data_IF_866291218827
#
_entry.id   IF_866291218827
#
_cell.length_a   1.000
_cell.length_b   1.000
_cell.length_c   1.000
_cell.angle_alpha   90.00
_cell.angle_beta   90.00
_cell.angle_gamma   90.00
#
_symmetry.space_group_name_H-M   'P 1'
#
loop_
_entity.id
_entity.type
_entity.pdbx_description
1 polymer ?
#
# COMPACT_ATOMS: atom_id res chain seq x y z
N UNK A 1 -23.36 -12.09 3.08
CA UNK A 1 -23.41 -12.57 4.62
C UNK A 1 -22.49 -11.67 5.48
N UNK A 2 -22.77 -11.19 6.23
CA UNK A 2 -22.22 -10.09 7.62
C UNK A 2 -21.62 -10.82 8.14
N UNK A 3 -20.30 -11.44 8.43
CA UNK A 3 -19.97 -11.83 9.66
C UNK A 3 -18.83 -10.62 10.47
N UNK A 4 -19.76 -10.48 11.22
CA UNK A 4 -19.30 -9.57 12.50
C UNK A 4 -17.93 -9.72 13.33
N UNK A 5 -17.03 -9.31 13.50
CA UNK A 5 -16.18 -9.41 14.94
C UNK A 5 -15.44 -8.86 16.00
N UNK A 6 -14.79 -8.65 17.02
CA UNK A 6 -14.67 -7.41 17.61
C UNK A 6 -13.22 -7.53 17.26
N UNK A 7 -12.71 -6.40 17.12
CA UNK A 7 -11.21 -5.60 17.28
C UNK A 7 -10.47 -5.59 18.62
N UNK A 8 -9.45 -5.73 18.28
CA UNK A 8 -8.50 -5.22 19.43
C UNK A 8 -8.81 -4.56 20.42
N UNK A 9 -9.67 -3.46 20.45
CA UNK A 9 -10.51 -2.65 21.11
C UNK A 9 -11.62 -3.27 21.87
N UNK A 10 -12.84 -4.01 21.35
CA UNK A 10 -13.61 -4.59 21.47
C UNK A 10 -14.83 -3.97 20.29
N UNK A 11 -15.03 -3.16 20.06
CA UNK A 11 -15.71 -2.63 18.82
C UNK A 11 -15.89 -3.38 18.13
N UNK A 12 -16.93 -3.28 17.15
CA UNK A 12 -17.21 -4.12 15.81
C UNK A 12 -17.04 -3.74 14.72
N UNK A 13 -16.21 -4.43 14.12
CA UNK A 13 -15.64 -4.62 12.65
C UNK A 13 -16.83 -5.31 11.56
N UNK A 14 -16.99 -4.89 10.77
CA UNK A 14 -17.30 -5.19 9.74
C UNK A 14 -16.48 -6.27 8.51
N UNK A 15 -16.95 -7.26 7.76
CA UNK A 15 -16.28 -7.80 7.67
C UNK A 15 -14.97 -7.88 5.97
N UNK A 16 -15.71 -6.93 5.81
CA UNK A 16 -14.01 -6.10 4.87
C UNK A 16 -12.91 -5.73 5.53
N UNK A 17 -13.35 -5.25 6.61
CA UNK A 17 -12.42 -4.54 7.48
C UNK A 17 -11.43 -5.97 8.61
N UNK A 18 -12.02 -6.89 8.30
CA UNK A 18 -11.47 -7.98 9.32
C UNK A 18 -10.45 -8.68 8.15
N UNK A 19 -11.41 -8.88 7.03
CA UNK A 19 -10.71 -9.24 5.75
C UNK A 19 -9.40 -8.54 5.53
N UNK A 20 -9.78 -7.06 5.50
CA UNK A 20 -8.39 -6.31 5.14
C UNK A 20 -7.32 -5.88 6.45
N UNK A 21 -7.26 -6.37 7.42
CA UNK A 21 -6.60 -6.36 8.18
C UNK A 21 -5.72 -7.78 8.38
N UNK A 22 -6.66 -8.72 8.28
CA UNK A 22 -5.93 -9.91 8.04
C UNK A 22 -5.09 -9.81 6.78
N UNK A 23 -5.62 -9.57 5.53
CA UNK A 23 -4.25 -9.29 4.64
C UNK A 23 -3.12 -8.47 4.76
N UNK A 24 -3.27 -7.24 5.51
CA UNK A 24 -2.10 -6.70 6.31
C UNK A 24 -1.20 -7.45 7.17
N UNK A 25 -1.72 -7.84 8.27
CA UNK A 25 -1.04 -8.84 8.99
C UNK A 25 -0.16 -10.50 8.38
N UNK A 26 -1.09 -10.79 7.35
CA UNK A 26 -0.58 -12.34 6.41
C UNK A 26 0.89 -11.39 5.58
N UNK A 27 0.47 -10.10 4.98
CA UNK A 27 1.70 -9.76 4.33
C UNK A 27 2.71 -9.36 5.14
N UNK A 28 2.57 -8.64 6.39
CA UNK A 28 4.17 -8.65 6.74
C UNK A 28 4.43 -9.79 7.50
N UNK A 29 3.82 -11.16 7.96
CA UNK A 29 4.53 -12.35 7.43
C UNK A 29 4.77 -12.75 6.46
N UNK A 30 4.13 -13.00 5.52
CA UNK A 30 5.14 -12.74 3.73
C UNK A 30 6.36 -12.18 3.74
N UNK A 31 6.44 -10.97 4.27
CA UNK A 31 7.33 -10.30 3.96
C UNK A 31 8.68 -11.00 4.71
N UNK A 32 8.19 -10.89 6.37
CA UNK A 32 9.10 -11.60 7.18
C UNK A 32 10.36 -12.50 6.24
N UNK A 33 9.30 -13.91 5.65
CA UNK A 33 9.78 -15.22 5.29
C UNK A 33 10.25 -14.62 4.32
N UNK A 34 9.97 -14.01 3.30
CA UNK A 34 10.82 -13.40 2.10
C UNK A 34 12.17 -12.86 2.35
N UNK A 35 12.25 -11.92 3.09
CA UNK A 35 13.87 -11.03 4.02
C UNK A 35 14.57 -11.75 4.79
N UNK A 36 13.86 -12.79 5.18
CA UNK A 36 14.63 -13.17 6.80
C UNK A 36 14.26 -12.30 8.10
N UNK A 37 13.93 -13.11 9.06
CA UNK A 37 14.30 -12.64 10.13
C UNK A 37 14.72 -11.06 10.79
N UNK A 38 16.42 -11.65 10.50
CA UNK A 38 17.09 -10.59 11.30
C UNK A 38 16.89 -9.23 10.55
N UNK A 39 16.78 -9.12 8.88
CA UNK A 39 16.58 -8.20 7.80
C UNK A 39 15.25 -7.89 8.33
N UNK A 40 14.33 -8.52 8.33
CA UNK A 40 12.86 -7.70 8.35
C UNK A 40 12.99 -6.86 10.12
N UNK A 41 13.11 -7.45 11.48
CA UNK A 41 13.76 -6.84 12.12
C UNK A 41 14.69 -5.72 11.92
N UNK A 42 15.22 -5.81 11.25
CA UNK A 42 16.44 -4.59 11.08
C UNK A 42 15.56 -3.32 10.56
N UNK A 43 14.13 -3.53 9.67
CA UNK A 43 13.97 -2.34 8.70
C UNK A 43 12.79 -1.78 9.70
N UNK A 44 12.12 -3.08 10.28
CA UNK A 44 11.10 -2.53 11.59
C UNK A 44 10.86 -2.04 12.25
N UNK A 45 12.23 -2.07 13.31
CA UNK A 45 13.00 -1.49 14.23
C UNK A 45 13.68 0.33 14.38
N UNK A 46 13.76 0.24 13.00
CA UNK A 46 14.17 1.72 12.48
C UNK A 46 12.83 2.46 11.45
N UNK A 47 12.37 3.47 12.38
CA UNK A 47 11.23 4.21 12.04
C UNK A 47 11.55 4.98 10.51
N UNK A 48 12.81 4.90 9.80
CA UNK A 48 13.24 5.36 8.27
C UNK A 48 12.47 4.48 7.70
N UNK A 49 12.94 3.45 7.84
CA UNK A 49 12.93 2.16 7.08
C UNK A 49 11.18 1.47 7.52
N UNK A 50 10.43 1.62 8.56
CA UNK A 50 9.43 0.82 8.73
C UNK A 50 8.08 1.21 7.87
N UNK A 51 8.14 2.23 7.46
CA UNK A 51 6.85 2.95 6.07
C UNK A 51 7.28 1.92 4.88
N UNK A 52 8.77 1.17 4.73
CA UNK A 52 8.57 -0.05 3.83
C UNK A 52 7.66 -1.18 4.32
N UNK A 53 7.80 -1.49 5.21
CA UNK A 53 6.64 -2.93 5.48
C UNK A 53 5.19 -2.67 5.79
N UNK A 54 5.03 -1.24 6.70
CA UNK A 54 3.55 -1.09 7.04
C UNK A 54 3.12 -0.23 5.51
N UNK A 55 3.76 0.48 4.89
CA UNK A 55 2.86 0.84 3.39
C UNK A 55 2.59 -0.24 2.72
N UNK A 56 3.32 -1.27 2.30
CA UNK A 56 3.36 -2.17 1.55
C UNK A 56 2.41 -3.61 2.42
N UNK A 57 2.22 -3.55 3.48
CA UNK A 57 1.08 -4.41 3.86
C UNK A 57 -0.43 -3.36 3.70
N UNK A 58 -0.43 -2.02 3.79
CA UNK A 58 -1.49 -1.37 3.18
C UNK A 58 -1.73 -1.41 1.95
N UNK A 59 -0.64 -1.46 1.16
CA UNK A 59 -1.19 -1.96 -0.46
C UNK A 59 -1.89 -3.13 -0.45
N UNK A 60 -1.27 -4.51 -0.23
CA UNK A 60 -1.98 -5.86 0.12
C UNK A 60 -3.05 -5.30 0.64
N UNK A 61 -3.35 -5.06 1.58
CA UNK A 61 -4.76 -4.83 2.29
C UNK A 61 -5.49 -4.69 1.57
N UNK A 62 -5.52 -3.27 0.46
CA UNK A 62 -5.95 -2.62 -0.65
C UNK A 62 -6.55 -3.17 -1.37
N UNK A 63 -5.34 -4.23 -1.82
CA UNK A 63 -5.47 -4.58 -3.24
C UNK A 63 -6.18 -6.01 -3.38
N UNK A 64 -6.28 -6.73 -2.46
CA UNK A 64 -7.10 -7.93 -1.83
C UNK A 64 -7.75 -7.70 -1.52
N UNK A 65 -8.50 -6.91 -0.69
CA UNK A 65 -10.27 -6.58 -0.38
C UNK A 65 -10.40 -6.03 -1.65
N UNK A 66 -10.19 -5.35 -2.40
CA UNK A 66 -10.87 -4.42 -3.71
C UNK A 66 -11.20 -6.04 -4.19
N UNK A 67 -10.18 -6.54 -4.47
CA UNK A 67 -10.47 -8.07 -5.26
C UNK A 67 -11.32 -9.10 -4.93
N UNK A 68 -11.40 -9.45 -3.94
CA UNK A 68 -12.29 -10.06 -3.26
C UNK A 68 -13.91 -9.58 -3.39
N UNK A 69 -13.89 -7.90 -3.21
CA UNK A 69 -15.19 -7.57 -3.26
C UNK A 69 -15.93 -7.64 -4.57
N UNK A 70 -14.97 -6.91 -5.39
CA UNK A 70 -15.13 -6.98 -7.11
C UNK A 70 -15.46 -8.20 -7.57
N UNK A 71 -15.09 -9.50 -7.33
CA UNK A 71 -15.48 -10.94 -7.33
C UNK A 71 -16.85 -11.31 -6.95
N UNK A 72 -17.20 -10.74 -5.71
CA UNK A 72 -18.67 -11.08 -5.30
C UNK A 72 -19.10 -10.13 -6.07
N UNK A 73 -18.69 -8.70 -5.97
CA UNK A 73 -19.91 -7.95 -7.42
C UNK A 73 -20.12 -8.64 -8.22
N UNK A 74 -19.49 -9.49 -9.11
CA UNK A 74 -19.31 -9.84 -10.50
C UNK A 74 -20.52 -11.05 -10.23
N UNK A 75 -20.18 -12.03 -9.52
CA UNK A 75 -20.85 -13.14 -8.84
C UNK A 75 -22.13 -13.02 -8.46
N UNK A 76 -22.47 -11.42 -7.71
CA UNK A 76 -23.70 -11.83 -7.27
C UNK A 76 -24.45 -10.45 -7.73
N UNK A 77 -24.13 -9.45 -8.93
CA UNK A 77 -24.55 -8.76 -9.40
C UNK A 77 -24.72 -7.27 -8.61
N UNK A 78 -23.76 -6.91 -7.42
CA UNK A 78 -23.65 -6.34 -6.60
C UNK A 78 -22.84 -4.86 -7.02
N UNK A 79 -23.77 -3.74 -7.05
CA UNK A 79 -22.86 -2.22 -7.77
C UNK A 79 -22.11 -2.03 -6.89
N UNK A 80 -22.67 -2.10 -5.78
CA UNK A 80 -21.13 -1.57 -4.55
C UNK A 80 -20.20 -2.47 -4.50
N UNK A 81 -20.20 -3.35 -4.69
CA UNK A 81 -19.01 -4.37 -4.69
C UNK A 81 -18.52 -4.06 -5.83
N UNK A 82 -19.09 -4.19 -6.80
CA UNK A 82 -18.14 -3.39 -8.14
C UNK A 82 -17.18 -2.37 -8.22
N UNK A 83 -17.91 -1.60 -7.36
CA UNK A 83 -17.38 -0.05 -7.66
C UNK A 83 -16.43 -0.36 -5.92
N UNK A 84 -16.47 -1.10 -5.01
CA UNK A 84 -15.71 -1.13 -4.02
C UNK A 84 -14.40 -0.69 -3.95
N UNK A 85 -14.25 -0.11 -3.03
CA UNK A 85 -12.62 0.72 -3.10
C UNK A 85 -12.27 0.89 -1.72
N UNK A 86 -11.47 -0.22 -0.30
CA UNK A 86 -11.39 -0.47 1.01
C UNK A 86 -10.72 1.08 1.08
N UNK A 87 -10.72 1.84 1.99
CA UNK A 87 -10.63 3.09 2.91
C UNK A 87 -10.25 4.18 1.51
N UNK A 88 -11.10 4.23 0.52
CA UNK A 88 -10.70 4.67 -0.26
C UNK A 88 -9.42 4.95 -1.27
N UNK A 89 -8.79 4.10 -1.47
CA UNK A 89 -7.24 3.76 -1.54
C UNK A 89 -5.86 4.67 -1.02
N UNK A 90 -6.72 5.18 0.10
CA UNK A 90 -5.97 5.59 1.04
C UNK A 90 -6.07 7.09 0.22
N UNK A 91 -6.46 7.34 -0.39
CA UNK A 91 -6.38 8.85 -1.19
C UNK A 91 -6.34 9.66 -0.33
N UNK A 92 -7.26 9.90 0.84
CA UNK A 92 -6.98 11.09 1.29
C UNK A 92 -6.36 11.60 2.51
N UNK A 93 -5.04 10.30 2.55
CA UNK A 93 -3.71 10.25 3.47
C UNK A 93 -3.10 11.74 3.08
N UNK A 94 -2.23 12.51 3.83
CA UNK A 94 -1.86 13.56 3.84
C UNK A 94 -0.79 13.81 5.32
N UNK A 95 0.74 14.17 5.24
CA UNK A 95 1.48 14.63 6.02
C UNK A 95 1.07 14.71 7.58
N UNK A 96 1.55 13.98 8.37
CA UNK A 96 1.12 13.97 10.19
C UNK A 96 -0.10 13.29 9.90
N UNK A 97 -0.51 12.49 9.15
CA UNK A 97 -1.13 11.34 9.26
C UNK A 97 -1.16 9.77 9.42
N UNK A 98 -0.43 9.46 10.89
CA UNK A 98 0.17 8.03 10.76
C UNK A 98 0.99 8.01 9.81
N UNK A 99 2.53 8.19 10.30
CA UNK A 99 3.78 8.55 9.53
C UNK A 99 4.57 7.02 9.07
N UNK A 100 3.87 5.73 9.38
CA UNK A 100 4.04 4.50 8.53
C UNK A 100 3.00 4.17 7.65
N UNK A 101 1.54 4.53 7.62
CA UNK A 101 0.41 3.92 6.86
C UNK A 101 -0.15 4.46 6.14
N UNK A 102 1.17 4.34 4.94
CA UNK A 102 0.92 5.48 3.70
C UNK A 102 0.76 5.04 2.40
N UNK A 103 -0.13 6.01 1.52
CA UNK A 103 -0.24 4.82 0.36
C UNK A 103 0.67 4.66 -0.76
N UNK A 104 1.91 5.06 -0.04
CA UNK A 104 3.54 4.73 -0.95
C UNK A 104 3.43 3.60 -1.82
N UNK A 105 2.79 2.28 -1.87
CA UNK A 105 2.80 0.97 -2.40
C UNK A 105 1.61 1.05 -3.63
N UNK A 106 0.39 1.90 -3.47
CA UNK A 106 -0.68 2.18 -3.82
C UNK A 106 -0.77 3.26 -5.31
N UNK A 107 0.49 4.01 -4.78
CA UNK A 107 0.67 5.08 -5.49
C UNK A 107 1.43 4.58 -7.10
N UNK A 108 1.90 3.52 -6.41
CA UNK A 108 2.80 3.47 -7.51
C UNK A 108 2.06 2.06 -8.78
N UNK A 109 0.54 1.34 -7.98
CA UNK A 109 -0.33 0.66 -8.49
C UNK A 109 -1.32 1.68 -9.26
N UNK A 110 -1.79 2.52 -8.74
CA UNK A 110 -3.37 3.31 -9.30
C UNK A 110 -3.06 4.53 -10.24
N UNK A 111 -4.19 5.64 -10.47
CA UNK A 111 -3.53 6.01 -11.49
C UNK A 111 -4.48 7.54 -10.62
N UNK A 112 -4.43 7.90 -9.45
CA UNK A 112 -4.76 8.79 -9.05
C UNK A 112 -4.15 9.54 -7.82
N UNK A 113 -3.78 10.69 -8.81
CA UNK A 113 -2.77 11.90 -8.10
C UNK A 113 -3.32 12.86 -6.94
N UNK A 114 -2.85 12.17 -5.74
CA UNK A 114 -3.85 12.90 -4.51
C UNK A 114 -3.06 14.38 -4.41
N UNK A 115 -2.27 14.93 -4.72
CA UNK A 115 -1.99 16.06 -4.99
C UNK A 115 -2.69 17.23 -5.40
N UNK A 116 -2.76 16.78 -6.61
CA UNK A 116 -3.72 17.18 -7.93
C UNK A 116 -5.05 17.35 -7.85
N UNK A 117 -5.57 16.00 -6.96
CA UNK A 117 -6.99 16.40 -6.64
C UNK A 117 -7.14 17.24 -5.66
N UNK A 118 -6.66 16.98 -4.69
CA UNK A 118 -6.95 17.85 -3.38
C UNK A 118 -6.31 19.21 -2.99
N UNK A 119 -5.25 19.69 -4.39
CA UNK A 119 -5.09 20.96 -4.25
C UNK A 119 -3.89 20.95 -2.94
N UNK A 120 -3.17 20.07 -2.67
CA UNK A 120 -2.66 19.92 -1.29
C UNK A 120 -0.63 19.83 -1.27
N UNK A 121 -0.16 20.67 -1.01
CA UNK A 121 1.48 20.69 -1.11
C UNK A 121 1.79 19.59 0.03
N UNK A 122 0.85 18.67 0.91
CA UNK A 122 1.27 18.49 2.06
C UNK A 122 0.81 16.60 1.92
N UNK A 123 0.93 16.28 0.19
CA UNK A 123 0.72 15.08 -0.16
C UNK A 123 1.54 14.74 -1.27
N UNK A 124 1.82 13.52 -1.89
CA UNK A 124 2.43 12.59 -2.52
C UNK A 124 2.13 13.24 -3.99
N UNK A 125 3.04 13.96 -4.73
CA UNK A 125 2.58 14.43 -6.48
C UNK A 125 2.24 12.48 -6.99
N UNK A 126 1.44 12.36 -7.09
CA UNK A 126 1.38 10.44 -7.93
C UNK A 126 1.37 10.69 -8.94
N UNK A 127 2.62 10.60 -9.59
CA UNK A 127 2.93 10.75 -11.51
C UNK A 127 2.99 9.14 -11.69
N UNK A 128 3.37 8.16 -10.91
CA UNK A 128 3.96 6.66 -10.74
C UNK A 128 2.66 5.85 -11.13
N UNK A 129 2.46 5.42 -12.06
CA UNK A 129 1.27 4.20 -12.23
C UNK A 129 1.88 2.86 -13.23
N UNK A 130 1.21 1.76 -12.69
CA UNK A 130 0.86 0.74 -13.78
C UNK A 130 1.73 -0.23 -12.86
N UNK A 131 2.62 -0.22 -11.39
CA UNK A 131 3.42 -1.39 -11.27
C UNK A 131 2.34 -2.38 -10.51
N UNK A 132 2.65 -4.01 -10.66
CA UNK A 132 1.86 -4.57 -10.26
C UNK A 132 2.26 -5.24 -8.85
N UNK A 133 1.60 -5.51 -8.22
CA UNK A 133 1.78 -6.26 -6.75
C UNK A 133 3.23 -7.46 -7.25
N UNK A 134 2.97 -8.05 -8.17
CA UNK A 134 4.34 -8.81 -8.26
C UNK A 134 5.31 -8.16 -8.46
N UNK A 135 5.18 -6.85 -9.45
CA UNK A 135 6.53 -6.34 -9.71
C UNK A 135 7.29 -6.04 -8.68
N UNK A 136 6.18 -5.50 -7.13
CA UNK A 136 6.31 -4.62 -6.02
C UNK A 136 7.25 -5.74 -5.13
N UNK A 137 6.33 -6.83 -4.86
CA UNK A 137 6.49 -7.92 -4.15
C UNK A 137 7.97 -7.96 -4.10
N UNK A 138 8.77 -8.53 -5.82
CA UNK A 138 9.74 -9.29 -6.62
C UNK A 138 10.86 -8.08 -6.24
N UNK A 139 10.42 -6.68 -6.03
CA UNK A 139 11.39 -5.75 -5.67
C UNK A 139 11.65 -5.94 -3.81
N UNK A 140 10.61 -5.91 -3.52
CA UNK A 140 10.93 -5.58 -2.01
C UNK A 140 11.23 -7.24 -1.20
N UNK A 141 11.99 -8.59 -1.92
CA UNK A 141 12.62 -9.23 -1.46
C UNK A 141 14.02 -9.08 -0.99
N UNK A 142 14.65 -7.72 -2.17
CA UNK A 142 16.25 -7.24 -1.71
C UNK A 142 16.12 -5.84 -1.08
N UNK A 143 14.96 -5.41 -0.58
CA UNK A 143 14.62 -4.11 -0.51
C UNK A 143 14.95 -3.63 1.13
N UNK A 144 15.83 -2.86 1.69
CA UNK A 144 16.17 -2.81 3.37
C UNK A 144 15.76 -1.57 3.23
N UNK A 145 16.08 -0.25 2.62
CA UNK A 145 15.91 1.43 2.55
C UNK A 145 15.05 1.84 1.57
N UNK A 146 14.51 3.13 1.60
CA UNK A 146 14.33 3.63 0.35
C UNK A 146 14.61 4.54 -0.62
N UNK A 147 16.57 4.46 -0.48
CA UNK A 147 17.02 4.33 -1.92
C UNK A 147 17.65 3.09 -2.61
N UNK A 148 17.32 2.00 -1.83
CA UNK A 148 17.39 0.67 -2.62
C UNK A 148 16.15 0.40 -3.39
N UNK A 149 14.60 0.63 -2.54
CA UNK A 149 13.67 0.86 -3.24
C UNK A 149 13.48 1.63 -4.60
N UNK A 150 13.90 3.22 -4.67
CA UNK A 150 14.19 4.19 -5.51
C UNK A 150 14.63 3.51 -6.64
N UNK A 151 16.03 2.91 -6.43
CA UNK A 151 17.04 2.63 -7.59
C UNK A 151 16.04 1.10 -8.10
N UNK A 152 15.52 0.32 -7.48
CA UNK A 152 14.67 -1.12 -7.69
C UNK A 152 13.81 -0.51 -8.83
N UNK A 153 12.79 0.37 -8.11
CA UNK A 153 11.68 0.63 -8.83
C UNK A 153 11.92 1.47 -10.07
N UNK A 154 13.14 2.03 -10.53
CA UNK A 154 13.57 2.71 -11.86
C UNK A 154 14.06 1.24 -12.56
N UNK A 155 14.34 0.55 -12.17
CA UNK A 155 15.26 -0.91 -12.63
C UNK A 155 14.38 -1.33 -13.32
N UNK A 156 12.65 -1.63 -12.73
CA UNK A 156 11.88 -2.35 -12.91
C UNK A 156 10.36 -1.57 -13.27
N UNK A 157 10.95 -0.12 -13.96
CA UNK A 157 9.61 0.60 -14.37
C UNK A 157 8.59 0.45 -15.73
N UNK A 158 7.53 0.98 -15.28
CA UNK A 158 6.47 0.43 -15.79
C UNK A 158 6.60 1.56 -17.59
N UNK A 159 6.37 1.21 -18.01
CA UNK A 159 6.44 1.91 -19.76
C UNK A 159 5.70 3.23 -19.18
N UNK A 160 6.53 4.32 -20.12
CA UNK A 160 5.57 6.08 -19.80
C UNK A 160 6.06 6.77 -18.31
N UNK A 161 6.83 6.05 -16.91
CA UNK A 161 7.02 6.05 -15.96
C UNK A 161 8.68 7.37 -16.59
N UNK A 162 8.77 8.28 -15.60
CA UNK A 162 10.01 8.86 -15.81
C UNK A 162 10.65 8.67 -14.36
N UNK A 163 12.27 8.21 -14.49
CA UNK A 163 12.47 8.44 -13.28
C UNK A 163 12.79 9.93 -12.26
N UNK A 164 12.45 10.07 -12.97
CA UNK A 164 12.29 12.25 -12.42
C UNK A 164 10.82 11.62 -11.02
N UNK A 165 9.99 11.14 -11.73
CA UNK A 165 8.67 10.74 -11.19
C UNK A 165 8.88 9.70 -9.81
N UNK A 166 9.44 9.12 -10.21
CA UNK A 166 9.97 8.26 -9.02
C UNK A 166 10.72 8.18 -7.58
N UNK A 167 11.92 9.60 -8.29
CA UNK A 167 12.07 9.75 -7.83
C UNK A 167 11.50 11.31 -6.34
N UNK A 168 11.00 11.57 -7.34
CA UNK A 168 9.99 12.97 -6.87
C UNK A 168 8.99 12.29 -5.69
N UNK A 169 8.44 11.31 -6.05
CA UNK A 169 7.51 10.09 -5.07
C UNK A 169 8.19 9.82 -4.11
N UNK A 170 9.00 8.70 -4.30
CA UNK A 170 9.61 8.06 -3.24
C UNK A 170 10.72 9.43 -2.19
N UNK A 171 11.19 10.92 -2.70
CA UNK A 171 11.74 11.59 -1.94
C UNK A 171 10.79 12.14 -0.92
N UNK A 172 9.84 12.72 -0.81
CA UNK A 172 8.67 12.85 -0.57
C UNK A 172 7.96 11.90 0.64
N UNK A 173 8.31 10.27 0.52
CA UNK A 173 7.90 9.81 1.58
C UNK A 173 9.24 9.36 2.44
N UNK A 174 10.24 9.80 1.93
CA UNK A 174 11.74 9.67 2.63
C UNK A 174 11.67 10.89 3.52
N UNK A 175 10.58 11.89 3.56
CA UNK A 175 11.26 12.95 3.95
C UNK A 175 9.84 13.27 5.54
N UNK A 176 8.72 11.92 5.70
CA UNK A 176 7.97 12.07 6.34
C UNK A 176 8.63 11.85 7.66
#
# INVERSE_FOLDING_TARGET
MCIYGKDGSGSWSTTDFIYATTCHEVAHVSHWEMVGEGAFALIWLNPKTRIIPESWAVAVEWGLTNAEYHILGQKYGSYQALNYNFNYGYQPWYLGRNDFYTPLFIDLIDDYNQKTYYNGNNRPDDRVKNYTFFCIESILFGVRDLELLKAMLKMNKSVGVANEDIDELINFYKNI
#
